data_IF_006155402867
#
_entry.id   IF_006155402867
#
_cell.length_a   1.000
_cell.length_b   1.000
_cell.length_c   1.000
_cell.angle_alpha   90.00
_cell.angle_beta   90.00
_cell.angle_gamma   90.00
#
_symmetry.space_group_name_H-M   'P 1'
#
loop_
_entity.id
_entity.type
_entity.pdbx_description
1 polymer ?
#
# COMPACT_ATOMS: atom_id res chain seq x y z
N UNK A 1 10.43 -19.48 -9.75
CA UNK A 1 10.96 -19.74 -8.38
C UNK A 1 10.17 -19.55 -7.50
N UNK A 2 10.70 -20.50 -6.41
CA UNK A 2 9.65 -20.37 -5.15
C UNK A 2 9.73 -18.88 -4.33
N UNK A 3 8.24 -17.93 -3.73
CA UNK A 3 8.58 -16.71 -3.34
C UNK A 3 9.31 -17.11 -1.92
N UNK A 4 9.97 -16.58 -1.74
CA UNK A 4 10.75 -16.24 -0.47
C UNK A 4 9.98 -14.95 0.50
N UNK A 5 9.33 -15.71 1.60
CA UNK A 5 8.43 -14.36 2.43
C UNK A 5 8.73 -13.84 3.04
N UNK A 6 10.21 -13.76 3.32
CA UNK A 6 11.09 -13.10 4.21
C UNK A 6 11.37 -11.85 3.15
N UNK A 7 11.18 -11.62 2.26
CA UNK A 7 11.53 -10.33 1.33
C UNK A 7 9.83 -9.94 1.21
N UNK A 8 9.43 -10.29 2.14
CA UNK A 8 7.81 -9.48 1.38
C UNK A 8 7.88 -8.34 3.07
N UNK A 9 7.02 -7.10 1.96
CA UNK A 9 6.82 -5.80 2.85
C UNK A 9 5.63 -5.59 2.94
N UNK A 10 5.10 -5.03 4.33
CA UNK A 10 4.29 -3.89 4.05
C UNK A 10 3.21 -3.63 3.24
N UNK A 11 2.56 -3.66 2.30
CA UNK A 11 2.10 -3.15 0.97
C UNK A 11 2.47 -3.84 0.10
N UNK A 12 2.74 -4.84 -0.16
CA UNK A 12 3.26 -5.43 -1.23
C UNK A 12 1.92 -5.89 -1.65
N UNK A 13 2.03 -5.91 -2.71
CA UNK A 13 0.75 -6.77 -3.82
C UNK A 13 1.14 -8.61 -3.55
N UNK A 14 0.13 -9.31 -3.49
CA UNK A 14 0.07 -10.76 -3.46
C UNK A 14 -0.81 -10.58 -4.55
N UNK A 15 -0.54 -11.67 -5.71
CA UNK A 15 -1.78 -12.23 -5.94
C UNK A 15 -1.97 -13.66 -5.95
N UNK A 16 -3.01 -13.98 -5.39
CA UNK A 16 -3.82 -15.34 -5.31
C UNK A 16 -3.03 -16.04 -6.93
N UNK A 17 -2.83 -17.42 -7.01
CA UNK A 17 -3.21 -18.40 -8.05
C UNK A 17 -4.61 -19.19 -7.78
N UNK A 18 -5.17 -20.20 -8.37
CA UNK A 18 -6.67 -20.61 -8.84
C UNK A 18 -6.95 -21.43 -7.18
N UNK A 19 -5.57 -22.03 -6.76
CA UNK A 19 -5.91 -22.51 -5.46
C UNK A 19 -5.79 -22.16 -4.67
N UNK A 20 -5.44 -21.36 -4.45
CA UNK A 20 -5.42 -20.22 -3.14
C UNK A 20 -6.86 -18.99 -3.33
N UNK A 21 -7.27 -18.71 -4.49
CA UNK A 21 -8.47 -17.95 -4.84
C UNK A 21 -10.00 -19.11 -4.47
N UNK A 22 -9.37 -20.33 -4.60
CA UNK A 22 -10.46 -21.47 -4.31
C UNK A 22 -10.82 -21.72 -2.70
N UNK A 23 -9.50 -21.77 -2.26
CA UNK A 23 -9.80 -22.00 -0.73
C UNK A 23 -10.32 -20.54 -0.06
N UNK A 24 -9.62 -19.69 0.13
CA UNK A 24 -10.39 -18.16 0.05
C UNK A 24 -11.52 -18.20 0.19
N UNK A 25 -12.56 -18.23 -0.89
CA UNK A 25 -13.41 -18.51 -1.85
C UNK A 25 -13.86 -19.08 -0.72
N UNK A 26 -14.06 -20.73 -0.15
CA UNK A 26 -14.21 -21.64 0.54
C UNK A 26 -14.76 -21.00 2.32
N UNK A 27 -13.70 -20.47 2.63
CA UNK A 27 -13.31 -20.08 3.88
C UNK A 27 -14.97 -18.44 4.15
N UNK A 28 -15.06 -17.62 3.25
CA UNK A 28 -15.81 -16.95 3.48
C UNK A 28 -17.49 -17.01 2.47
N UNK A 29 -17.56 -18.19 2.37
CA UNK A 29 -18.86 -18.20 1.86
C UNK A 29 -19.77 -18.84 2.82
N UNK A 30 -19.09 -19.22 4.00
CA UNK A 30 -20.16 -19.58 5.10
C UNK A 30 -20.62 -18.29 5.85
N UNK A 31 -19.79 -17.14 5.81
CA UNK A 31 -19.38 -16.00 6.63
C UNK A 31 -20.43 -15.06 6.43
N UNK A 32 -20.84 -14.87 4.45
CA UNK A 32 -21.59 -13.88 3.75
C UNK A 32 -22.58 -13.78 3.26
N UNK A 33 -23.37 -13.13 3.34
CA UNK A 33 -25.10 -13.29 3.08
C UNK A 33 -25.15 -12.29 1.62
N UNK A 34 -25.87 -12.08 0.72
CA UNK A 34 -26.26 -11.03 0.01
C UNK A 34 -25.23 -10.22 -0.76
N UNK A 35 -25.27 -8.97 -1.01
CA UNK A 35 -24.25 -8.01 -1.84
C UNK A 35 -22.55 -8.69 -0.96
N UNK A 36 -22.25 -8.99 -0.02
CA UNK A 36 -21.08 -8.99 0.37
C UNK A 36 -20.64 -10.35 0.20
N UNK A 37 -21.57 -11.67 0.05
CA UNK A 37 -21.35 -12.83 -1.02
C UNK A 37 -20.96 -13.02 -2.54
N UNK A 38 -21.48 -11.60 -2.75
CA UNK A 38 -21.40 -11.53 -4.59
C UNK A 38 -20.05 -10.98 -4.52
N UNK A 39 -20.05 -9.90 -3.97
CA UNK A 39 -18.06 -9.24 -4.47
C UNK A 39 -17.07 -9.78 -3.66
N UNK A 40 -17.20 -11.27 -2.70
CA UNK A 40 -16.47 -11.93 -2.05
C UNK A 40 -15.92 -12.61 -3.37
N UNK A 41 -17.51 -13.26 -3.84
CA UNK A 41 -17.43 -14.44 -5.04
C UNK A 41 -16.24 -13.31 -6.04
N UNK A 42 -16.15 -12.47 -6.40
CA UNK A 42 -15.87 -11.53 -7.75
C UNK A 42 -14.41 -11.68 -7.06
N UNK A 43 -14.15 -10.92 -5.78
CA UNK A 43 -12.38 -11.17 -5.63
C UNK A 43 -11.50 -11.84 -6.00
N UNK A 44 -12.47 -13.86 -5.30
CA UNK A 44 -11.84 -15.02 -5.41
C UNK A 44 -12.32 -15.75 -6.74
N UNK A 45 -12.99 -14.96 -7.79
CA UNK A 45 -13.12 -15.96 -8.83
C UNK A 45 -11.69 -16.06 -9.67
N UNK A 46 -11.52 -17.10 -10.72
CA UNK A 46 -10.67 -17.37 -11.26
C UNK A 46 -9.99 -16.90 -11.54
N UNK A 47 -10.42 -16.06 -12.35
CA UNK A 47 -9.68 -14.82 -13.62
C UNK A 47 -9.59 -13.63 -12.62
N UNK A 48 -9.68 -13.55 -11.50
CA UNK A 48 -9.92 -11.68 -10.59
C UNK A 48 -8.47 -11.82 -10.90
N UNK A 49 -8.33 -10.11 -11.18
CA UNK A 49 -7.24 -9.27 -11.16
C UNK A 49 -6.68 -8.70 -9.43
N UNK A 50 -7.72 -9.15 -8.86
CA UNK A 50 -7.81 -8.28 -7.61
C UNK A 50 -6.82 -8.97 -6.54
N UNK A 51 -5.25 -8.03 -6.38
CA UNK A 51 -4.53 -9.14 -5.31
C UNK A 51 -4.85 -8.49 -3.85
N UNK A 52 -4.19 -9.43 -2.80
CA UNK A 52 -4.21 -9.14 -1.44
C UNK A 52 -2.75 -8.20 -1.29
N UNK A 53 -3.09 -7.20 -0.08
CA UNK A 53 -2.32 -6.42 0.07
C UNK A 53 -1.42 -6.76 1.53
N UNK A 54 -0.30 -7.09 1.61
CA UNK A 54 0.72 -7.57 2.59
C UNK A 54 0.56 -6.96 3.82
N UNK A 55 -0.71 -6.82 4.89
CA UNK A 55 -1.08 -5.94 6.03
C UNK A 55 0.24 -7.29 7.36
N UNK A 56 0.57 -6.26 8.17
CA UNK A 56 1.14 -6.27 9.75
C UNK A 56 -0.53 -7.69 10.51
N UNK A 57 0.18 -8.99 10.87
CA UNK A 57 -0.39 -9.83 11.66
C UNK A 57 0.25 -10.25 13.23
N UNK A 58 -0.02 -9.87 14.22
CA UNK A 58 0.63 -10.63 15.40
C UNK A 58 0.94 -12.08 15.48
N UNK A 59 0.50 -12.67 15.03
CA UNK A 59 1.04 -14.13 14.86
C UNK A 59 1.02 -14.89 13.57
N UNK A 60 1.67 -15.18 12.93
CA UNK A 60 1.44 -16.12 11.46
C UNK A 60 2.05 -17.04 11.35
N UNK A 61 1.62 -17.77 10.92
CA UNK A 61 2.01 -19.30 10.72
C UNK A 61 3.13 -19.35 9.83
N UNK A 62 4.40 -19.73 10.05
CA UNK A 62 5.99 -19.55 8.37
C UNK A 62 5.18 -19.66 7.39
N UNK A 63 4.83 -20.54 6.82
CA UNK A 63 3.83 -20.69 5.37
C UNK A 63 2.89 -20.18 4.99
N UNK A 64 2.52 -18.66 5.74
CA UNK A 64 1.16 -18.14 5.55
C UNK A 64 1.69 -16.94 5.49
N UNK A 65 1.09 -15.68 4.95
CA UNK A 65 1.19 -14.72 4.07
C UNK A 65 -0.22 -13.74 4.67
N UNK A 66 -0.18 -12.97 5.72
CA UNK A 66 -1.50 -11.93 5.94
C UNK A 66 -1.60 -11.08 5.02
N UNK A 67 -2.94 -10.90 4.57
CA UNK A 67 -3.87 -10.24 3.37
C UNK A 67 -4.48 -9.30 3.95
N UNK A 68 -4.79 -8.41 3.11
CA UNK A 68 -5.92 -7.59 3.38
C UNK A 68 -6.54 -7.58 1.71
N UNK A 69 -7.93 -8.37 1.14
CA UNK A 69 -8.63 -7.81 -0.20
C UNK A 69 -9.09 -6.89 0.11
N UNK A 70 -9.72 -5.69 -1.00
CA UNK A 70 -10.58 -5.04 -0.92
C UNK A 70 -11.06 -5.15 -2.27
N UNK A 71 -12.83 -5.11 -2.44
CA UNK A 71 -13.23 -4.36 -3.59
C UNK A 71 -13.54 -3.14 -4.22
N UNK A 72 -13.33 -2.68 -5.49
CA UNK A 72 -13.72 -1.87 -5.57
C UNK A 72 -14.88 -0.91 -5.52
N UNK A 73 -15.61 -1.77 -5.65
CA UNK A 73 -17.46 -1.66 -5.58
C UNK A 73 -17.18 -0.96 -4.08
N UNK A 74 -18.64 0.07 -3.15
CA UNK A 74 -18.97 0.30 -2.56
C UNK A 74 -20.26 -1.02 -2.35
N UNK A 75 -20.12 -1.09 -0.87
CA UNK A 75 -21.11 -2.05 -0.45
C UNK A 75 -21.55 -1.61 1.15
N UNK A 76 -22.90 -0.52 0.79
CA UNK A 76 -23.73 0.51 1.77
C UNK A 76 -22.23 1.04 2.40
N UNK A 77 -22.34 1.71 1.43
CA UNK A 77 -21.05 3.43 1.41
C UNK A 77 -20.00 2.92 1.57
N UNK A 78 -19.18 1.57 2.11
CA UNK A 78 -17.90 1.89 2.20
C UNK A 78 -17.95 0.28 1.39
N UNK A 79 -16.15 0.09 1.04
CA UNK A 79 -15.62 -0.60 -0.03
C UNK A 79 -15.91 -2.20 1.79
N UNK A 80 -15.84 -3.10 0.47
CA UNK A 80 -15.65 -5.15 1.08
C UNK A 80 -14.29 -5.03 1.39
N UNK A 81 -13.63 -4.91 2.46
CA UNK A 81 -12.49 -5.34 2.74
C UNK A 81 -12.52 -6.85 3.79
N UNK A 82 -11.65 -7.85 3.43
CA UNK A 82 -11.33 -8.93 3.86
C UNK A 82 -10.53 -9.29 4.25
N UNK A 83 -9.83 -9.59 5.75
CA UNK A 83 -8.58 -10.06 6.02
C UNK A 83 -8.21 -11.66 6.21
N UNK A 84 -7.44 -12.01 5.47
CA UNK A 84 -7.07 -12.92 4.84
C UNK A 84 -5.69 -13.93 5.21
N UNK A 85 -5.64 -15.07 5.51
CA UNK A 85 -3.88 -15.60 5.69
C UNK A 85 -3.91 -16.33 4.08
N UNK A 86 -2.67 -16.08 3.26
CA UNK A 86 -2.48 -16.86 2.49
C UNK A 86 -1.42 -17.66 2.54
N UNK A 87 -1.34 -18.91 1.69
CA UNK A 87 -0.53 -19.73 1.78
C UNK A 87 0.82 -19.42 0.78
N UNK A 88 2.01 -19.55 1.42
CA UNK A 88 3.35 -18.95 0.44
C UNK A 88 3.13 -19.48 -0.94
N UNK A 89 2.68 -20.99 -0.75
CA UNK A 89 2.95 -21.75 -2.06
C UNK A 89 1.52 -21.60 -2.52
N UNK A 90 0.14 -20.26 -2.65
CA UNK A 90 -0.67 -20.17 -3.57
C UNK A 90 -0.25 -19.06 -3.79
N UNK A 91 0.30 -18.13 -3.46
CA UNK A 91 0.75 -16.71 -4.11
C UNK A 91 1.64 -17.09 -5.61
N UNK A 92 1.47 -16.40 -6.35
CA UNK A 92 2.14 -16.69 -7.74
C UNK A 92 2.68 -15.51 -8.26
N UNK A 93 2.49 -14.05 -7.96
CA UNK A 93 2.85 -13.27 -7.99
C UNK A 93 3.46 -12.31 -6.91
N UNK A 94 4.22 -11.37 -6.61
CA UNK A 94 4.42 -10.16 -5.91
C UNK A 94 4.30 -8.93 -7.10
N UNK A 95 3.79 -7.76 -6.26
CA UNK A 95 3.59 -6.48 -6.79
C UNK A 95 4.30 -5.60 -6.17
N UNK A 96 5.35 -4.34 -5.92
CA UNK A 96 5.86 -3.74 -5.30
C UNK A 96 5.56 -2.51 -5.29
N UNK A 97 5.69 -1.66 -4.28
CA UNK A 97 5.04 0.16 -4.29
C UNK A 97 5.41 0.88 -5.53
N UNK A 98 6.62 0.65 -5.55
CA UNK A 98 7.27 1.22 -6.56
C UNK A 98 7.79 0.83 -7.43
N UNK A 99 7.23 -0.91 -8.32
CA UNK A 99 6.86 -1.19 -9.74
C UNK A 99 5.39 -0.07 -10.14
N UNK A 100 4.70 0.01 -9.15
CA UNK A 100 3.19 0.93 -9.60
C UNK A 100 3.89 2.36 -10.00
N UNK A 101 4.62 2.85 -9.26
CA UNK A 101 4.92 4.39 -9.42
C UNK A 101 5.97 4.33 -10.74
N UNK A 102 6.23 3.60 -11.34
CA UNK A 102 6.92 3.31 -12.72
C UNK A 102 6.41 2.75 -13.62
N UNK A 103 5.26 2.33 -13.32
CA UNK A 103 3.98 1.56 -14.63
C UNK A 103 3.25 3.00 -15.42
N UNK A 104 2.68 2.46 -16.68
CA UNK A 104 2.06 3.33 -17.15
C UNK A 104 0.47 3.10 -16.50
N UNK A 105 -0.25 4.16 -17.00
CA UNK A 105 -2.18 4.37 -16.52
C UNK A 105 -1.90 5.70 -16.94
N UNK A 106 -3.89 5.65 -16.69
CA UNK A 106 -4.42 6.69 -17.25
C UNK A 106 -4.52 7.79 -16.12
N UNK A 107 -4.53 9.35 -16.36
CA UNK A 107 -4.93 10.12 -14.99
C UNK A 107 -6.91 9.89 -15.04
N UNK A 108 -7.94 9.15 -14.61
CA UNK A 108 -9.17 9.24 -14.94
C UNK A 108 -9.81 10.06 -13.85
N UNK A 109 -8.95 10.23 -12.42
CA UNK A 109 -9.37 10.79 -11.18
C UNK A 109 -8.54 11.75 -10.98
N UNK A 110 -8.84 13.03 -10.50
CA UNK A 110 -7.93 13.99 -9.74
C UNK A 110 -6.52 13.07 -8.85
N UNK A 111 -7.04 12.22 -7.89
CA UNK A 111 -5.78 11.17 -7.38
C UNK A 111 -5.30 10.64 -8.46
N UNK A 112 -5.19 10.19 -9.60
CA UNK A 112 -4.09 9.80 -10.20
C UNK A 112 -3.91 10.78 -10.91
N UNK A 113 -4.58 11.98 -11.21
CA UNK A 113 -3.81 12.73 -11.76
C UNK A 113 -2.96 13.69 -11.18
N UNK A 114 -2.93 13.58 -10.01
CA UNK A 114 -1.69 14.01 -8.53
C UNK A 114 -0.99 12.73 -8.83
N UNK A 115 -1.09 11.40 -8.61
CA UNK A 115 -0.21 10.40 -9.02
C UNK A 115 0.73 10.42 -9.88
N UNK A 116 0.31 10.90 -11.24
CA UNK A 116 0.74 11.41 -12.31
C UNK A 116 2.22 12.39 -11.91
N UNK A 117 1.43 13.31 -11.43
CA UNK A 117 2.26 14.64 -11.58
C UNK A 117 4.03 14.48 -10.31
N UNK A 118 3.37 13.33 -9.30
CA UNK A 118 3.74 13.40 -7.96
C UNK A 118 4.90 12.25 -8.61
N UNK A 119 4.58 11.08 -9.85
CA UNK A 119 5.46 10.26 -10.25
C UNK A 119 6.33 11.56 -11.04
N UNK A 120 5.75 12.12 -11.92
CA UNK A 120 7.38 13.17 -13.23
C UNK A 120 8.28 13.39 -11.82
N UNK A 121 7.49 14.15 -11.03
CA UNK A 121 8.39 15.02 -10.23
C UNK A 121 9.54 14.30 -9.39
N UNK A 122 9.30 12.74 -8.67
CA UNK A 122 10.01 12.18 -8.40
C UNK A 122 11.19 11.45 -9.48
N UNK A 123 10.74 11.28 -10.65
CA UNK A 123 11.42 10.65 -11.57
C UNK A 123 12.69 11.79 -11.86
N UNK A 124 12.28 13.46 -11.60
CA UNK A 124 12.99 14.11 -12.05
C UNK A 124 14.14 14.67 -11.39
N UNK A 125 13.93 14.18 -9.56
CA UNK A 125 14.58 13.96 -8.73
C UNK A 125 14.84 12.94 -8.54
N UNK A 126 14.73 11.58 -8.96
CA UNK A 126 15.67 9.98 -8.32
C UNK A 126 15.16 10.25 -7.20
N UNK A 127 13.72 10.23 -7.19
CA UNK A 127 13.30 9.97 -6.05
C UNK A 127 12.30 8.40 -5.74
N UNK A 128 13.30 7.43 -5.22
CA UNK A 128 12.05 6.21 -5.56
C UNK A 128 11.44 6.45 -4.50
N UNK A 129 9.76 6.23 -5.66
CA UNK A 129 8.69 6.21 -4.98
C UNK A 129 7.67 5.53 -5.06
N UNK A 130 6.87 4.70 -4.40
CA UNK A 130 6.13 4.24 -4.12
C UNK A 130 4.13 4.55 -3.91
N UNK A 131 3.74 3.97 -4.66
CA UNK A 131 2.16 3.93 -4.72
C UNK A 131 1.48 2.94 -3.91
N UNK A 132 0.49 3.48 -2.78
CA UNK A 132 -0.16 2.78 -2.30
C UNK A 132 -1.73 2.90 -2.24
N UNK A 133 -2.38 2.20 -1.35
CA UNK A 133 -4.13 3.07 -0.97
C UNK A 133 -4.82 2.06 -2.00
N UNK A 134 -5.72 2.87 -2.91
CA UNK A 134 -6.90 2.99 -3.73
C UNK A 134 -6.50 3.27 -5.31
N UNK A 135 -5.10 3.91 -5.16
CA UNK A 135 -4.39 4.34 -6.43
C UNK A 135 -3.67 3.38 -6.66
N UNK A 136 -3.02 2.60 -6.20
CA UNK A 136 -1.84 1.60 -6.03
C UNK A 136 -2.50 1.00 -6.71
N UNK A 137 -3.99 0.06 -6.59
CA UNK A 137 -4.55 -0.81 -6.58
C UNK A 137 -5.44 -0.61 -7.72
N UNK A 138 -6.03 0.54 -8.18
CA UNK A 138 -6.26 0.98 -9.76
C UNK A 138 -5.04 1.08 -10.93
N UNK A 139 -3.98 1.75 -10.36
CA UNK A 139 -2.81 0.76 -11.10
C UNK A 139 -2.22 -0.40 -11.46
N UNK A 140 -2.56 -1.12 -10.79
CA UNK A 140 -2.18 -2.62 -10.42
C UNK A 140 -3.17 -3.61 -11.42
N UNK A 141 -4.33 -3.21 -11.26
CA UNK A 141 -5.52 -4.03 -11.69
C UNK A 141 -6.60 -3.27 -12.78
N UNK A 142 -6.50 -2.10 -13.20
CA UNK A 142 -7.25 -1.41 -13.82
C UNK A 142 -8.60 -1.51 -13.63
N UNK A 143 -9.12 -1.96 -12.65
CA UNK A 143 -10.41 -1.59 -11.78
C UNK A 143 -10.54 -0.09 -11.25
N UNK A 144 -11.91 0.77 -11.14
CA UNK A 144 -12.09 2.24 -10.94
C UNK A 144 -12.11 1.47 -9.25
N UNK A 145 -10.55 1.60 -8.25
CA UNK A 145 -10.32 1.83 -6.73
C UNK A 145 -10.74 3.69 -6.50
N UNK A 146 -10.54 4.59 -7.23
CA UNK A 146 -10.37 5.91 -6.96
C UNK A 146 -11.62 6.67 -7.27
N UNK A 147 -11.91 7.42 -6.52
CA UNK A 147 -12.97 8.73 -6.67
C UNK A 147 -12.40 9.89 -6.48
N UNK A 148 -13.73 11.06 -6.63
CA UNK A 148 -13.83 12.49 -6.10
C UNK A 148 -12.99 12.41 -4.64
N UNK A 149 -13.14 12.07 -3.94
CA UNK A 149 -12.68 11.72 -2.33
C UNK A 149 -11.46 11.08 -2.18
N UNK A 150 -10.43 10.45 -2.93
CA UNK A 150 -9.58 9.46 -3.14
C UNK A 150 -8.68 9.99 -2.28
N UNK A 151 -7.70 9.95 -1.15
CA UNK A 151 -6.72 10.47 -0.78
C UNK A 151 -5.52 9.81 -1.49
N UNK A 152 -4.48 10.20 -1.93
CA UNK A 152 -3.42 9.54 -2.54
C UNK A 152 -2.05 9.57 -1.26
N UNK A 153 -2.04 7.79 -1.42
CA UNK A 153 -1.27 7.56 -0.48
C UNK A 153 0.01 6.91 -1.47
N UNK A 154 1.26 7.24 -0.66
CA UNK A 154 2.76 7.21 -1.00
C UNK A 154 3.67 6.87 -0.52
N UNK A 155 4.54 6.08 -1.07
CA UNK A 155 5.68 5.52 -0.05
C UNK A 155 7.18 5.75 -0.71
N UNK A 156 7.95 6.44 0.37
CA UNK A 156 9.40 6.61 0.09
C UNK A 156 10.53 5.58 1.25
N UNK A 157 11.47 5.69 0.19
CA UNK A 157 12.71 5.23 1.13
C UNK A 157 13.95 5.92 0.50
N UNK A 158 15.49 6.18 1.89
CA UNK A 158 16.22 6.06 1.35
C UNK A 158 16.97 7.72 1.16
N UNK A 159 16.01 8.30 1.66
CA UNK A 159 15.77 10.03 1.61
C UNK A 159 16.44 10.56 2.56
N UNK A 160 17.48 11.75 2.26
CA UNK A 160 17.81 12.34 4.02
C UNK A 160 16.76 13.16 4.13
N UNK A 161 17.01 13.57 5.69
CA UNK A 161 15.73 14.75 6.14
C UNK A 161 15.58 15.84 4.76
N UNK A 162 16.45 16.38 4.79
CA UNK A 162 16.49 18.03 3.92
C UNK A 162 15.57 17.33 2.55
N UNK A 163 15.88 16.22 2.02
CA UNK A 163 15.27 16.11 0.46
C UNK A 163 13.96 15.96 0.79
N UNK A 164 14.00 15.05 1.90
CA UNK A 164 12.29 14.46 2.56
C UNK A 164 11.66 15.58 2.65
N UNK A 165 12.03 16.93 3.23
CA UNK A 165 11.67 18.04 3.95
C UNK A 165 10.82 18.79 2.45
N UNK A 166 12.08 18.81 1.35
CA UNK A 166 11.79 19.39 0.07
C UNK A 166 10.77 18.22 -0.68
N UNK A 167 10.60 16.77 -0.92
CA UNK A 167 10.02 16.45 -1.49
C UNK A 167 8.69 16.55 -0.71
N UNK A 168 8.25 16.69 0.72
CA UNK A 168 7.13 17.00 1.19
C UNK A 168 5.85 18.08 0.82
N UNK A 169 7.50 19.22 1.01
CA UNK A 169 6.32 20.68 0.42
C UNK A 169 6.34 20.59 -1.30
N UNK A 170 6.50 20.05 -2.12
CA UNK A 170 6.44 19.69 -3.53
C UNK A 170 5.21 18.72 -3.26
N UNK A 171 4.86 17.88 -2.99
CA UNK A 171 3.54 17.03 -2.10
C UNK A 171 2.22 17.93 -2.25
N UNK A 172 2.54 18.85 -1.31
CA UNK A 172 1.30 19.73 -0.63
C UNK A 172 1.33 20.62 -1.12
N UNK A 173 2.21 21.13 -2.18
CA UNK A 173 1.91 21.94 -3.63
C UNK A 173 1.34 21.24 -4.63
N UNK A 174 1.22 19.94 -5.05
CA UNK A 174 0.60 19.14 -5.78
C UNK A 174 -0.95 18.38 -5.40
N UNK A 175 -0.88 18.53 -4.28
CA UNK A 175 -2.15 18.31 -3.26
C UNK A 175 -3.16 19.20 -3.50
N UNK A 176 -2.78 20.91 -3.10
CA UNK A 176 -3.72 21.96 -3.12
C UNK A 176 -3.97 21.98 -4.98
N UNK A 177 -2.92 21.81 -5.86
CA UNK A 177 -3.43 22.04 -7.13
C UNK A 177 -4.19 20.78 -8.03
N UNK A 178 -4.31 19.59 -7.12
CA UNK A 178 -5.23 18.49 -7.93
C UNK A 178 -6.61 18.77 -6.77
N UNK A 179 -6.65 19.58 -5.44
CA UNK A 179 -7.49 19.07 -4.46
C UNK A 179 -7.53 17.79 -3.81
N UNK A 180 -6.39 17.38 -4.20
CA UNK A 180 -6.34 16.00 -3.33
C UNK A 180 -5.39 15.83 -2.17
N UNK A 181 -5.57 14.93 -0.87
CA UNK A 181 -4.96 15.15 -0.01
C UNK A 181 -4.00 13.86 -0.09
N UNK A 182 -2.71 14.33 0.39
CA UNK A 182 -1.41 13.24 -0.42
C UNK A 182 -0.89 13.19 1.43
N UNK A 183 -1.04 11.73 1.79
CA UNK A 183 -0.21 10.77 2.22
C UNK A 183 1.22 10.16 2.53
N UNK A 184 2.18 10.59 3.09
CA UNK A 184 3.49 9.86 2.75
C UNK A 184 3.65 9.38 3.68
N UNK A 185 4.14 7.98 3.31
CA UNK A 185 4.74 7.21 4.49
C UNK A 185 6.48 7.34 4.17
N UNK A 186 7.51 7.01 5.11
CA UNK A 186 9.01 6.82 4.70
C UNK A 186 9.18 5.07 5.37
N UNK A 187 9.63 4.78 4.58
CA UNK A 187 10.36 3.50 5.00
C UNK A 187 11.63 4.00 5.47
N UNK A 188 11.74 3.09 7.07
CA UNK A 188 13.36 3.46 7.50
C UNK A 188 14.57 2.09 7.18
N UNK A 189 15.71 1.84 7.55
CA UNK A 189 16.40 0.96 6.87
C UNK A 189 16.26 0.00 7.82
N UNK A 190 15.60 0.37 9.25
CA UNK A 190 15.62 -0.10 10.24
C UNK A 190 13.81 -1.51 10.03
N UNK A 191 13.09 -1.28 8.69
CA UNK A 191 11.79 -2.01 8.31
C UNK A 191 10.76 -1.29 9.05
N UNK A 192 10.72 -0.37 9.93
CA UNK A 192 9.54 0.78 10.25
C UNK A 192 9.46 1.95 8.73
N UNK A 193 7.24 1.67 8.74
CA UNK A 193 7.27 3.05 8.36
C UNK A 193 7.16 3.66 9.00
N UNK A 194 7.11 5.10 8.81
CA UNK A 194 6.23 6.57 9.70
C UNK A 194 5.70 7.10 8.30
N UNK A 195 4.82 8.03 9.19
CA UNK A 195 3.90 8.89 9.03
C UNK A 195 5.13 10.03 8.77
N UNK A 196 5.22 10.31 7.06
CA UNK A 196 6.17 11.47 6.96
C UNK A 196 5.54 13.11 8.06
N UNK A 197 4.72 12.85 8.29
CA UNK A 197 4.24 14.42 8.52
C UNK A 197 4.30 14.59 9.86
N UNK A 198 4.08 13.82 10.76
CA UNK A 198 4.65 13.76 12.35
C UNK A 198 5.87 14.10 12.37
N UNK A 199 7.04 13.78 11.21
CA UNK A 199 8.30 14.09 11.26
C UNK A 199 8.65 16.10 11.49
N UNK A 200 7.92 16.32 10.93
CA UNK A 200 7.72 18.05 11.16
C UNK A 200 6.40 18.37 12.21
N UNK A 201 5.93 17.77 12.63
CA UNK A 201 5.23 17.88 14.11
C UNK A 201 5.77 18.24 15.00
N UNK A 202 6.03 19.41 16.42
CA UNK A 202 6.20 19.24 17.65
C UNK A 202 6.16 18.47 18.30
N UNK A 203 6.54 16.90 18.02
CA UNK A 203 6.66 16.57 18.61
C UNK A 203 8.06 15.34 19.20
N UNK A 204 8.06 14.78 20.20
CA UNK A 204 9.24 13.98 20.23
C UNK A 204 9.32 12.28 19.91
N UNK A 205 8.09 12.55 19.53
CA UNK A 205 8.30 10.20 18.97
C UNK A 205 6.96 10.78 17.86
N UNK A 206 7.07 9.58 17.07
CA UNK A 206 6.32 9.52 15.92
C UNK A 206 6.17 7.76 16.17
N UNK A 207 4.97 7.22 14.90
CA UNK A 207 4.24 6.01 15.48
C UNK A 207 5.52 5.00 14.46
N UNK A 208 6.03 4.30 14.47
CA UNK A 208 6.32 3.38 13.13
C UNK A 208 5.90 1.89 13.70
N UNK A 209 5.56 1.76 12.30
CA UNK A 209 5.15 0.41 12.24
C UNK A 209 5.55 -0.83 11.14
N UNK A 210 5.52 -1.88 11.44
CA UNK A 210 6.51 -2.66 10.50
C UNK A 210 5.36 -4.32 10.37
N UNK A 211 5.98 -5.34 9.47
CA UNK A 211 5.34 -6.14 9.62
C UNK A 211 4.60 -7.20 10.88
N UNK A 212 5.61 -6.70 11.68
CA UNK A 212 5.45 -7.52 12.94
C UNK A 212 4.77 -6.91 14.07
N UNK A 213 5.20 -5.26 14.25
CA UNK A 213 4.64 -4.53 15.44
C UNK A 213 4.21 -3.41 15.12
N UNK A 214 3.59 -2.49 16.01
CA UNK A 214 3.61 -1.16 16.07
C UNK A 214 4.84 -0.33 17.46
N UNK A 215 5.61 0.21 17.05
CA UNK A 215 6.35 0.86 17.80
C UNK A 215 5.88 2.15 17.82
N UNK A 216 6.30 3.25 18.93
CA UNK A 216 6.30 4.75 19.44
C UNK A 216 8.26 4.73 19.74
N UNK A 217 8.42 5.32 18.56
CA UNK A 217 9.88 5.60 18.00
C UNK A 217 10.35 7.08 18.88
N UNK A 218 11.42 7.24 19.52
CA UNK A 218 12.28 8.89 19.13
C UNK A 218 11.98 9.14 18.19
N UNK A 219 11.92 10.69 18.06
CA UNK A 219 11.74 10.84 16.57
C UNK A 219 13.41 11.36 16.32
N UNK A 220 14.35 11.27 17.61
CA UNK A 220 16.12 11.68 17.20
C UNK A 220 16.41 10.67 16.84
N UNK A 221 16.18 9.31 17.39
CA UNK A 221 16.39 8.04 16.55
C UNK A 221 15.99 7.72 15.24
N UNK A 222 15.08 8.25 14.96
CA UNK A 222 14.58 8.44 13.17
C UNK A 222 15.48 9.28 12.52
N UNK A 223 15.65 10.40 13.15
CA UNK A 223 16.56 11.49 12.55
C UNK A 223 17.66 11.04 12.14
N UNK A 224 18.39 9.97 13.10
CA UNK A 224 19.61 9.60 13.29
C UNK A 224 20.15 8.88 12.29
N UNK A 225 18.72 7.70 11.75
CA UNK A 225 18.71 6.69 10.94
C UNK A 225 18.29 7.27 9.67
N UNK A 226 17.73 8.52 9.57
CA UNK A 226 17.65 9.39 7.87
C UNK A 226 18.86 9.94 7.84
N UNK A 227 19.93 10.48 8.84
CA UNK A 227 20.76 10.99 8.37
C UNK A 227 22.43 10.18 7.86
N UNK A 228 21.83 8.67 8.25
CA UNK A 228 22.89 7.59 7.47
C UNK A 228 22.10 7.16 5.97
N UNK A 229 21.32 7.47 5.67
CA UNK A 229 20.59 7.11 4.28
C UNK A 229 21.14 8.21 3.17
N UNK A 230 21.64 9.12 3.69
CA UNK A 230 22.14 10.40 2.97
C UNK A 230 23.28 10.06 1.85
#
# INVERSE_FOLDING_TARGET
PRMDKTQLKRHDLVYPGSAGRKRLQQIFLHELTGEKAFLTADIFRADSVIPGIVRRAESVAAEMIPVGFVHPQLCGGRRLRLAAELKVSEAVQVQRPYELAAASFTAATDCLAAAQAVCAYAAGQQIRLGILGSAGLEIATGLPFTNSDSDLDLLVTGLSLERLQEFYAELQAIGRRFQVDIDLETELANGYGIKTAELFQPTQTVLGKSLQDVQILKKETVLEILSQEA
#
